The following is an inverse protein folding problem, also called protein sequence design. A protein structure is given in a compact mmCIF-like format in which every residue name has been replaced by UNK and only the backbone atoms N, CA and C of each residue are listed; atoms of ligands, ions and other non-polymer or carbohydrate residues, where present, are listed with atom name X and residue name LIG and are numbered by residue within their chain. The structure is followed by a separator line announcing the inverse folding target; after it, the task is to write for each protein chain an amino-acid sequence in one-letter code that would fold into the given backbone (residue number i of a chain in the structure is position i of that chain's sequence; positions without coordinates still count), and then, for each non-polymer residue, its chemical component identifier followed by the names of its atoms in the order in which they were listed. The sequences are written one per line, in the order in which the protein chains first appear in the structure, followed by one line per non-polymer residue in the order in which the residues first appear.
data_IF_775249834172
#
_entry.id   IF_775249834172
#
_cell.length_a   1.000
_cell.length_b   1.000
_cell.length_c   1.000
_cell.angle_alpha   90.00
_cell.angle_beta   90.00
_cell.angle_gamma   90.00
#
_symmetry.space_group_name_H-M   'P 1'
#
loop_
_entity.id
_entity.type
_entity.pdbx_description
1 polymer ?
#
# COMPACT_ATOMS: atom_id res chain seq x y z
N UNK A 1 -15.25 11.92 7.21
CA UNK A 1 -14.47 10.56 7.00
C UNK A 1 -14.64 10.04 6.09
N UNK A 2 -13.66 9.67 4.97
CA UNK A 2 -13.33 9.30 3.74
C UNK A 2 -13.72 7.98 3.41
N UNK A 3 -14.73 7.54 2.55
CA UNK A 3 -15.24 6.43 2.19
C UNK A 3 -14.41 5.52 1.77
N UNK A 4 -13.82 4.55 2.59
CA UNK A 4 -12.93 3.50 1.92
C UNK A 4 -13.67 2.28 1.09
N UNK A 5 -12.92 1.57 0.12
CA UNK A 5 -13.59 0.72 -0.43
C UNK A 5 -13.44 -0.88 0.05
N UNK A 6 -14.04 -1.38 0.53
CA UNK A 6 -14.12 -3.21 1.37
C UNK A 6 -13.19 -3.05 1.05
N UNK A 7 -12.56 -3.24 -0.30
CA UNK A 7 -11.35 -4.19 -0.90
C UNK A 7 -10.20 -2.80 -1.44
N UNK A 8 -9.54 -1.91 -0.23
CA UNK A 8 -8.82 -1.08 -0.73
C UNK A 8 -7.59 -1.89 -1.46
N UNK A 9 -6.60 -0.97 -2.08
CA UNK A 9 -5.02 -1.33 -2.67
C UNK A 9 -4.55 -1.62 -1.26
N UNK A 10 -4.37 -0.47 -0.30
CA UNK A 10 -3.53 -0.56 0.58
C UNK A 10 -3.51 -1.49 1.34
N UNK A 11 -5.28 -2.08 1.35
CA UNK A 11 -5.38 -3.65 2.10
C UNK A 11 -4.73 -5.35 1.16
N UNK A 12 -4.67 -4.92 0.07
CA UNK A 12 -4.51 -5.76 -0.78
C UNK A 12 -3.83 -7.09 -0.56
N UNK A 13 -2.85 -6.98 0.02
CA UNK A 13 -2.03 -8.52 0.60
C UNK A 13 -3.04 -8.74 1.68
N UNK A 14 -3.80 -8.55 2.39
CA UNK A 14 -4.43 -8.89 3.53
C UNK A 14 -5.40 -10.03 2.49
N UNK A 15 -6.40 -8.98 1.78
CA UNK A 15 -7.78 -9.75 1.55
C UNK A 15 -7.60 -10.46 0.05
N UNK A 16 -6.42 -10.72 -0.34
CA UNK A 16 -6.04 -11.37 -1.42
C UNK A 16 -5.60 -12.84 -0.45
N UNK A 17 -4.87 -13.16 0.69
CA UNK A 17 -4.54 -13.90 1.85
C UNK A 17 -5.52 -14.23 2.59
N UNK A 18 -6.46 -13.51 2.95
CA UNK A 18 -7.24 -13.91 3.63
C UNK A 18 -9.11 -13.12 3.52
N UNK A 19 -10.04 -14.09 2.60
CA UNK A 19 -11.07 -13.28 1.95
C UNK A 19 -12.03 -13.05 3.30
N UNK A 20 -11.96 -13.71 4.11
CA UNK A 20 -12.79 -13.28 5.08
C UNK A 20 -12.85 -12.08 5.97
N UNK A 21 -11.49 -11.41 5.96
CA UNK A 21 -11.08 -10.42 6.83
C UNK A 21 -11.75 -9.12 6.36
N UNK A 22 -12.28 -8.91 5.31
CA UNK A 22 -12.87 -7.64 4.81
C UNK A 22 -14.18 -7.82 5.69
N UNK A 23 -15.09 -8.48 5.35
CA UNK A 23 -16.26 -8.86 5.62
C UNK A 23 -16.43 -8.79 7.14
N UNK A 24 -15.31 -9.29 7.71
CA UNK A 24 -15.32 -9.33 9.46
C UNK A 24 -14.57 -8.19 10.18
N UNK A 25 -14.15 -7.26 9.33
CA UNK A 25 -13.70 -5.83 10.03
C UNK A 25 -14.30 -4.70 9.16
N UNK A 26 -15.46 -5.02 8.59
CA UNK A 26 -16.40 -3.98 7.98
C UNK A 26 -17.15 -2.98 8.88
N UNK A 27 -17.17 -3.75 10.58
CA UNK A 27 -18.08 -3.66 11.22
C UNK A 27 -17.40 -2.94 12.72
N UNK A 28 -16.27 -2.89 12.38
CA UNK A 28 -14.92 -2.65 13.21
C UNK A 28 -14.75 -1.19 12.92
N UNK A 29 -15.03 -0.29 14.80
CA UNK A 29 -14.58 1.29 13.93
C UNK A 29 -13.48 1.20 14.20
N UNK A 30 -12.54 2.10 12.77
CA UNK A 30 -10.96 2.54 12.93
C UNK A 30 -10.95 3.72 13.50
N UNK A 31 -10.84 3.35 15.17
CA UNK A 31 -9.95 4.40 15.85
C UNK A 31 -8.95 5.44 15.93
N UNK A 32 -8.65 4.80 14.49
CA UNK A 32 -7.35 5.79 13.80
C UNK A 32 -6.40 5.28 14.64
N UNK A 33 -4.75 5.84 14.15
CA UNK A 33 -3.92 5.60 15.42
C UNK A 33 -3.10 7.06 14.81
N UNK A 34 -2.04 7.31 16.27
CA UNK A 34 -1.36 8.49 16.08
C UNK A 34 -0.29 8.06 14.85
N UNK A 35 0.00 7.32 14.55
CA UNK A 35 0.91 6.56 13.16
C UNK A 35 0.27 6.66 12.12
N UNK A 36 -1.19 6.32 11.98
CA UNK A 36 -2.08 6.79 10.92
C UNK A 36 -2.36 8.44 10.75
N UNK A 37 -2.16 9.18 11.75
CA UNK A 37 -2.29 10.81 11.52
C UNK A 37 -0.90 10.89 10.91
N UNK A 38 0.03 10.86 11.78
CA UNK A 38 1.74 11.19 11.33
C UNK A 38 1.76 11.25 9.88
N UNK A 39 1.20 9.73 9.34
CA UNK A 39 1.48 9.43 7.94
C UNK A 39 0.55 10.16 6.99
N UNK A 40 -0.92 10.62 7.30
CA UNK A 40 -1.34 11.15 6.70
C UNK A 40 -0.76 12.72 6.15
N UNK A 41 -0.44 13.46 7.40
CA UNK A 41 0.35 14.73 7.49
C UNK A 41 1.42 14.70 6.28
N UNK A 42 2.12 13.05 6.24
CA UNK A 42 3.33 13.65 5.49
C UNK A 42 2.95 13.30 3.98
N UNK A 43 1.68 12.72 3.46
CA UNK A 43 1.76 12.41 2.27
C UNK A 43 0.70 13.63 1.82
N UNK A 44 0.42 14.47 3.11
CA UNK A 44 -0.04 16.13 2.49
C UNK A 44 0.98 16.99 2.37
N UNK A 45 2.08 16.69 3.01
CA UNK A 45 3.38 17.31 2.41
C UNK A 45 3.80 17.40 1.35
N UNK A 46 4.17 15.51 0.70
CA UNK A 46 4.56 15.11 0.15
C UNK A 46 3.53 15.88 -0.89
N UNK A 47 2.28 15.94 -1.55
CA UNK A 47 1.65 16.03 -2.37
C UNK A 47 1.16 17.86 -2.77
N UNK A 48 1.78 18.52 -1.69
CA UNK A 48 1.46 20.04 -1.77
C UNK A 48 3.13 20.25 -2.63
N UNK A 49 4.36 19.77 -1.94
CA UNK A 49 5.06 20.39 -2.68
C UNK A 49 5.54 20.06 -3.83
N UNK A 50 4.93 18.39 -4.43
CA UNK A 50 4.71 18.09 -6.01
C UNK A 50 4.16 18.69 -6.65
N UNK A 51 2.52 19.50 -6.18
CA UNK A 51 1.93 20.49 -6.99
C UNK A 51 2.22 21.76 -6.84
N UNK A 52 3.00 22.14 -5.71
CA UNK A 52 3.95 23.58 -5.58
C UNK A 52 4.81 23.16 -6.81
N UNK A 53 5.64 22.75 -6.86
CA UNK A 53 6.37 22.10 -8.15
C UNK A 53 5.70 22.15 -10.12
N UNK A 54 4.79 21.61 -9.75
CA UNK A 54 3.71 21.65 -10.89
C UNK A 54 3.03 23.14 -11.31
N UNK A 55 2.90 24.07 -9.60
CA UNK A 55 2.06 25.10 -10.29
C UNK A 55 0.88 24.89 -9.93
N UNK A 56 0.61 23.57 -9.58
CA UNK A 56 -0.91 23.16 -9.34
C UNK A 56 -1.77 23.75 -7.84
N UNK A 57 -2.96 23.86 -7.96
CA UNK A 57 -3.63 24.36 -6.40
C UNK A 57 -3.51 23.26 -5.37
N UNK A 58 -3.39 23.83 -4.14
CA UNK A 58 -2.74 23.10 -2.79
C UNK A 58 -3.57 23.11 -1.20
N UNK A 59 -5.23 23.88 -2.16
CA UNK A 59 -5.84 24.45 -0.73
C UNK A 59 -6.28 23.06 0.04
N UNK A 60 -6.25 21.74 -0.50
CA UNK A 60 -6.65 20.78 0.14
C UNK A 60 -5.42 19.94 0.86
N UNK A 61 -4.42 19.92 0.73
CA UNK A 61 -3.55 19.88 0.86
C UNK A 61 -2.67 20.80 2.25
N UNK A 62 -2.97 22.30 2.11
CA UNK A 62 -3.39 22.87 3.39
C UNK A 62 -4.08 22.85 4.08
N UNK A 63 -5.48 22.68 4.07
CA UNK A 63 -6.15 21.99 5.18
C UNK A 63 -5.62 21.30 5.90
N UNK A 64 -5.25 20.19 5.24
CA UNK A 64 -5.03 18.67 5.90
C UNK A 64 -3.88 18.86 6.78
N UNK A 65 -3.09 19.75 5.83
CA UNK A 65 -1.61 19.94 7.14
C UNK A 65 -2.28 20.90 8.34
N UNK A 66 -2.98 21.99 8.01
CA UNK A 66 -3.60 23.05 9.31
C UNK A 66 -3.99 21.96 10.50
N UNK A 67 -4.93 20.79 10.00
CA UNK A 67 -5.57 20.11 11.37
C UNK A 67 -4.68 19.28 11.46
N UNK A 68 -3.61 18.64 11.32
CA UNK A 68 -2.70 17.84 11.84
C UNK A 68 -1.04 18.07 12.16
N UNK A 69 -0.86 19.56 12.02
CA UNK A 69 0.54 19.93 11.43
C UNK A 69 1.27 20.49 12.97
N UNK A 70 0.32 20.84 13.83
CA UNK A 70 0.74 21.12 15.33
C UNK A 70 0.98 20.03 16.44
N UNK A 71 0.12 19.06 16.14
CA UNK A 71 0.76 17.93 16.71
C UNK A 71 1.84 16.44 16.27
N UNK A 72 1.80 16.58 14.92
CA UNK A 72 2.19 15.55 13.82
C UNK A 72 3.75 15.79 13.89
N UNK A 73 3.54 17.42 13.47
CA UNK A 73 4.96 18.09 12.65
C UNK A 73 6.02 17.89 13.78
N UNK A 74 7.18 17.03 12.36
CA UNK A 74 8.91 17.39 12.74
C UNK A 74 9.46 17.59 11.84
N UNK A 75 10.64 18.51 12.08
CA UNK A 75 12.02 19.16 10.88
C UNK A 75 12.27 17.64 10.73
N UNK A 76 12.29 16.14 11.06
CA UNK A 76 12.77 14.88 9.96
C UNK A 76 11.27 14.83 9.44
N UNK A 77 10.38 15.01 9.69
CA UNK A 77 9.20 15.04 8.43
C UNK A 77 9.48 15.85 6.77
N UNK A 78 9.74 16.98 7.11
CA UNK A 78 10.66 18.11 6.01
C UNK A 78 11.61 17.47 5.37
N UNK A 79 12.57 16.71 5.47
CA UNK A 79 13.79 16.26 5.34
C UNK A 79 13.30 14.84 4.53
N UNK A 80 12.38 13.99 5.16
CA UNK A 80 11.91 12.82 4.73
C UNK A 80 10.54 13.24 2.87
N UNK A 81 10.19 14.33 3.17
CA UNK A 81 9.03 14.49 2.32
C UNK A 81 10.01 15.27 1.24
N UNK A 82 10.41 15.85 1.73
CA UNK A 82 11.70 16.64 0.57
C UNK A 82 12.11 15.52 -0.23
N UNK A 83 12.73 14.72 0.47
CA UNK A 83 13.77 13.27 -0.36
C UNK A 83 12.61 12.47 -1.56
N UNK A 84 11.49 12.81 -0.80
CA UNK A 84 10.08 11.75 -1.66
C UNK A 84 10.13 12.98 -2.60
N UNK A 85 10.18 14.02 -3.11
CA UNK A 85 9.54 15.31 -3.97
C UNK A 85 11.28 14.90 -4.67
N UNK A 86 12.00 14.80 -4.61
CA UNK A 86 13.81 14.97 -5.04
C UNK A 86 13.52 13.64 -6.08
N UNK A 87 13.25 12.40 -5.31
CA UNK A 87 13.32 11.35 -6.59
C UNK A 87 12.31 11.26 -7.08
N UNK A 88 10.97 11.77 -7.08
CA UNK A 88 9.85 11.45 -7.97
C UNK A 88 10.60 12.88 -8.84
N UNK A 89 11.05 13.42 -8.73
CA UNK A 89 11.25 14.84 -9.83
C UNK A 89 12.43 14.31 -10.77
N UNK A 90 13.60 13.04 -9.82
CA UNK A 90 14.70 12.68 -10.69
C UNK A 90 13.88 11.78 -11.61
N UNK A 91 12.82 10.92 -11.40
CA UNK A 91 12.02 9.41 -12.03
C UNK A 91 11.26 10.80 -13.52
N UNK A 92 10.82 11.63 -12.82
CA UNK A 92 9.58 12.54 -13.93
C UNK A 92 11.23 13.35 -15.14
N UNK A 93 12.57 13.72 -14.59
CA UNK A 93 13.20 14.26 -15.73
C UNK A 93 13.79 12.85 -16.89
N UNK A 94 14.26 11.84 -15.92
CA UNK A 94 14.48 10.30 -16.94
C UNK A 94 13.15 9.92 -17.48
N UNK A 95 12.01 10.21 -17.58
CA UNK A 95 11.13 10.45 -18.48
C UNK A 95 10.83 10.87 -19.51
N UNK A 96 11.24 11.95 -18.83
CA UNK A 96 10.95 13.54 -20.35
C UNK A 96 12.21 13.24 -21.11
N UNK A 97 13.23 12.88 -20.50
CA UNK A 97 14.42 12.84 -21.69
C UNK A 97 13.66 12.00 -22.72
N UNK A 98 13.01 10.67 -22.53
CA UNK A 98 12.79 9.44 -23.24
C UNK A 98 11.30 9.79 -24.42
N UNK A 99 10.86 10.72 -23.37
CA UNK A 99 9.21 11.25 -24.14
C UNK A 99 8.88 12.60 -23.09
N UNK A 100 9.01 13.39 -24.70
CA UNK A 100 9.08 14.68 -24.35
C UNK A 100 7.96 15.55 -23.28
N UNK A 101 6.66 14.74 -23.55
CA UNK A 101 5.37 15.10 -22.74
C UNK A 101 4.60 14.33 -22.09
N UNK A 102 5.72 13.79 -21.47
CA UNK A 102 5.84 12.92 -20.02
C UNK A 102 5.33 13.59 -18.85
N UNK A 103 3.91 13.30 -18.34
CA UNK A 103 3.27 13.83 -17.21
C UNK A 103 3.63 13.39 -15.79
N UNK A 104 3.78 14.25 -14.87
CA UNK A 104 3.57 13.74 -13.59
C UNK A 104 2.08 13.81 -12.98
N UNK A 105 0.97 13.48 -12.63
CA UNK A 105 0.05 13.18 -11.51
C UNK A 105 0.46 12.64 -10.10
N UNK A 106 -0.30 13.41 -9.67
CA UNK A 106 -0.50 13.45 -8.10
C UNK A 106 -1.66 13.53 -7.50
N UNK A 107 -1.44 12.99 -6.58
CA UNK A 107 -2.79 12.27 -5.57
C UNK A 107 -4.14 12.07 -6.78
N UNK A 108 -4.09 11.07 -7.58
CA UNK A 108 -4.85 10.90 -8.96
C UNK A 108 -5.69 9.36 -8.01
N UNK A 109 -7.38 10.03 -7.70
CA UNK A 109 -7.91 8.91 -8.01
C UNK A 109 -8.23 7.85 -9.17
N UNK A 110 -7.59 6.54 -8.67
CA UNK A 110 -8.03 5.79 -9.90
C UNK A 110 -9.43 4.63 -9.17
N UNK A 111 -9.83 4.31 -10.45
CA UNK A 111 -11.57 3.49 -10.62
C UNK A 111 -10.70 1.88 -10.57
N UNK A 112 -11.22 1.05 -10.45
CA UNK A 112 -10.76 -0.36 -10.15
C UNK A 112 -11.71 -1.36 -10.48
N UNK A 113 -13.12 -0.76 -10.63
CA UNK A 113 -14.10 -2.00 -10.29
C UNK A 113 -14.58 -2.56 -11.35
N UNK A 114 -13.75 -2.05 -12.44
CA UNK A 114 -13.85 -3.45 -13.34
C UNK A 114 -13.20 -4.66 -12.67
N UNK A 115 -12.19 -4.97 -12.30
CA UNK A 115 -11.11 -5.94 -11.40
C UNK A 115 -11.59 -6.30 -10.70
N UNK A 116 -11.96 -5.62 -9.44
CA UNK A 116 -12.40 -5.51 -8.13
C UNK A 116 -13.47 -4.48 -7.50
N UNK A 117 -14.68 -5.31 -7.36
CA UNK A 117 -15.71 -5.16 -7.39
C UNK A 117 -15.82 -3.51 -6.18
N UNK A 118 -16.22 -2.13 -6.57
CA UNK A 118 -16.73 -1.48 -5.56
C UNK A 118 -15.52 -0.92 -5.15
N UNK A 119 -14.03 -0.88 -5.98
CA UNK A 119 -12.69 -0.41 -5.68
C UNK A 119 -12.35 0.55 -6.13
N UNK A 120 -11.92 1.39 -4.86
CA UNK A 120 -10.87 2.59 -5.95
C UNK A 120 -10.05 3.35 -4.88
N UNK A 121 -9.12 4.08 -5.11
CA UNK A 121 -7.92 4.50 -4.10
C UNK A 121 -7.55 5.50 -5.02
N UNK A 122 -6.27 6.00 -4.08
CA UNK A 122 -5.71 7.40 -4.76
C UNK A 122 -4.59 7.08 -4.89
N UNK A 123 -3.50 6.86 -6.27
CA UNK A 123 -2.00 7.18 -5.96
C UNK A 123 -1.15 7.89 -5.70
N UNK A 124 -0.30 8.35 -5.04
CA UNK A 124 0.48 9.00 -4.48
C UNK A 124 1.00 10.07 -6.04
N UNK A 125 1.81 9.65 -6.66
CA UNK A 125 2.65 10.12 -7.58
C UNK A 125 2.29 9.00 -9.21
N UNK A 126 1.89 9.44 -10.38
CA UNK A 126 2.16 8.78 -11.53
C UNK A 126 2.53 9.17 -12.38
N UNK A 127 3.97 8.72 -13.15
CA UNK A 127 4.60 9.28 -14.07
C UNK A 127 4.17 8.59 -15.25
N UNK A 128 3.10 9.43 -16.64
CA UNK A 128 3.03 8.50 -17.23
C UNK A 128 4.19 9.19 -18.78
N UNK A 129 4.31 8.06 -19.50
CA UNK A 129 5.50 7.56 -20.68
C UNK A 129 5.08 6.68 -21.82
N UNK A 130 5.66 7.03 -22.83
CA UNK A 130 5.62 5.53 -23.87
C UNK A 130 6.75 4.79 -23.26
N UNK A 131 6.53 3.84 -23.21
CA UNK A 131 7.27 2.48 -22.89
C UNK A 131 7.11 1.92 -21.68
N UNK A 132 7.35 3.16 -20.52
CA UNK A 132 7.00 2.54 -19.46
C UNK A 132 6.92 3.73 -18.36
N UNK A 133 5.39 3.48 -18.16
CA UNK A 133 4.75 4.46 -16.93
C UNK A 133 5.24 3.62 -15.39
N UNK A 134 4.73 4.87 -14.47
CA UNK A 134 5.41 4.16 -13.41
C UNK A 134 4.66 4.87 -12.24
N UNK A 135 4.47 4.44 -11.04
CA UNK A 135 3.34 4.40 -10.30
C UNK A 135 4.43 4.58 -9.05
N UNK A 136 4.48 6.08 -8.20
CA UNK A 136 5.71 5.94 -6.98
C UNK A 136 4.49 6.33 -6.08
N UNK A 137 5.12 5.41 -4.49
CA UNK A 137 4.00 5.49 -3.26
C UNK A 137 5.25 5.70 -1.83
N UNK A 138 4.06 6.77 -1.43
CA UNK A 138 5.36 7.05 -0.53
C UNK A 138 4.64 6.23 1.01
N UNK A 139 5.94 5.90 1.47
CA UNK A 139 5.46 4.72 3.02
C UNK A 139 6.28 5.53 4.24
N UNK A 140 5.37 6.19 4.96
CA UNK A 140 5.69 6.67 5.82
C UNK A 140 6.42 6.11 7.03
N UNK A 141 5.53 4.53 7.43
CA UNK A 141 5.58 3.84 8.41
C UNK A 141 7.79 3.31 8.29
N UNK A 142 7.58 3.53 9.76
CA UNK A 142 9.39 3.02 9.77
C UNK A 142 9.26 1.47 10.99
N UNK A 143 8.01 0.57 11.39
CA UNK A 143 7.93 -0.74 11.74
C UNK A 143 8.02 -1.81 10.72
N UNK A 144 7.94 -1.49 9.35
CA UNK A 144 7.54 -2.26 8.49
C UNK A 144 8.50 -1.68 7.76
N UNK A 145 9.88 -2.80 7.10
CA UNK A 145 9.75 -2.71 5.11
C UNK A 145 8.67 -2.85 3.96
N UNK A 146 8.29 -2.03 3.33
CA UNK A 146 7.93 -2.38 2.20
C UNK A 146 8.35 -2.65 1.16
N UNK A 147 8.31 -3.54 0.17
CA UNK A 147 8.87 -3.74 -0.79
C UNK A 147 7.92 -3.57 -2.04
N UNK A 148 8.51 -3.23 -3.06
CA UNK A 148 7.40 -2.74 -4.31
C UNK A 148 7.45 -3.58 -4.96
N UNK A 149 8.42 -5.33 -5.28
CA UNK A 149 8.39 -6.46 -5.89
C UNK A 149 7.06 -7.27 -5.28
N UNK A 150 6.44 -7.63 -6.15
CA UNK A 150 4.99 -8.88 -6.18
C UNK A 150 3.93 -7.76 -4.95
N UNK A 151 4.40 -6.77 -5.16
CA UNK A 151 3.14 -5.81 -4.06
C UNK A 151 2.02 -5.87 -4.58
N UNK A 152 0.52 -5.79 -4.21
CA UNK A 152 -0.30 -6.23 -4.45
C UNK A 152 -0.72 -4.77 -4.95
N UNK A 153 -0.53 -4.00 -3.42
CA UNK A 153 -1.05 -2.41 -3.77
C UNK A 153 -0.97 -1.62 -4.95
N UNK A 154 0.79 -2.38 -5.24
CA UNK A 154 1.45 -1.25 -6.19
C UNK A 154 0.70 -1.44 -7.47
N UNK A 155 0.63 -3.19 -7.53
CA UNK A 155 -0.10 -3.69 -8.98
C UNK A 155 -1.67 -3.57 -9.68
N UNK A 156 -2.45 -3.25 -8.32
CA UNK A 156 -3.60 -2.92 -8.52
C UNK A 156 -3.06 -0.76 -9.05
N UNK A 157 -2.34 -0.22 -8.55
CA UNK A 157 -2.01 0.91 -8.75
C UNK A 157 -1.88 1.06 -10.29
N UNK A 158 -0.99 0.24 -10.71
CA UNK A 158 -0.32 0.09 -11.90
C UNK A 158 -1.38 -0.30 -13.05
N UNK A 159 -2.23 -1.17 -12.65
CA UNK A 159 -3.04 -2.00 -13.13
C UNK A 159 -4.25 -0.59 -13.43
N UNK A 160 -5.23 0.74 -13.10
CA UNK A 160 -5.84 1.72 -12.70
C UNK A 160 -5.15 2.73 -13.43
N UNK A 161 -3.90 2.48 -13.47
CA UNK A 161 -3.29 4.09 -14.38
C UNK A 161 -3.02 3.47 -15.71
N UNK A 162 -2.75 2.45 -15.85
CA UNK A 162 -2.48 1.74 -17.08
C UNK A 162 -3.74 1.59 -17.77
N UNK A 163 -5.26 0.87 -17.16
CA UNK A 163 -6.58 1.30 -17.83
C UNK A 163 -6.79 2.65 -18.35
N UNK A 164 -6.30 3.52 -17.40
CA UNK A 164 -6.87 4.94 -18.00
C UNK A 164 -6.11 5.71 -18.52
N UNK A 165 -4.71 5.48 -18.69
CA UNK A 165 -3.75 5.95 -19.93
C UNK A 165 -3.76 5.42 -21.01
N UNK A 166 -3.48 4.15 -20.78
CA UNK A 166 -2.94 3.18 -22.48
C UNK A 166 -3.83 3.70 -23.64
N UNK A 167 -4.64 4.15 -23.98
CA UNK A 167 -5.62 5.17 -25.15
C UNK A 167 -4.13 6.09 -25.56
N UNK A 168 -3.81 6.93 -24.71
CA UNK A 168 -3.09 8.16 -24.57
C UNK A 168 -1.45 7.85 -24.92
N UNK A 169 -0.95 7.01 -24.19
CA UNK A 169 0.66 6.27 -24.59
C UNK A 169 0.47 4.79 -25.10
N UNK A 170 1.86 4.80 -25.44
CA UNK A 170 2.42 3.60 -25.68
C UNK A 170 2.70 2.95 -24.73
N UNK A 171 2.19 2.13 -23.37
CA UNK A 171 2.65 1.69 -22.47
C UNK A 171 3.49 -0.04 -22.87
N UNK A 172 3.93 -0.62 -22.31
CA UNK A 172 4.57 -1.53 -22.70
C UNK A 172 4.88 -2.81 -21.16
N UNK A 173 5.30 -1.50 -20.05
CA UNK A 173 5.77 -2.03 -19.00
C UNK A 173 5.24 -0.88 -18.01
N UNK A 174 5.20 -1.79 -16.85
CA UNK A 174 5.00 -0.74 -15.78
C UNK A 174 5.68 -0.54 -14.54
N UNK A 175 6.47 0.39 -13.94
CA UNK A 175 7.56 0.32 -12.61
C UNK A 175 6.49 0.79 -11.53
N UNK A 176 6.84 0.33 -10.70
CA UNK A 176 6.48 0.20 -9.38
C UNK A 176 7.32 0.82 -8.16
N UNK A 177 7.70 2.23 -7.31
CA UNK A 177 8.41 2.24 -6.44
C UNK A 177 8.08 2.56 -5.26
N UNK A 178 8.35 2.14 -4.41
CA UNK A 178 8.07 2.45 -3.20
C UNK A 178 9.08 3.28 -2.03
N UNK A 179 8.63 4.64 -1.89
CA UNK A 179 9.96 5.37 -1.38
C UNK A 179 9.67 5.70 0.22
N UNK A 180 10.05 4.54 0.86
CA UNK A 180 10.54 4.55 2.54
C UNK A 180 11.27 5.20 3.29
N UNK A 181 11.67 6.61 3.34
CA UNK A 181 12.68 7.58 4.19
C UNK A 181 13.14 7.11 5.08
N UNK A 182 12.23 7.22 6.19
CA UNK A 182 12.39 7.06 7.52
C UNK A 182 13.16 5.68 7.99
N UNK A 183 13.20 4.56 6.88
CA UNK A 183 14.35 3.39 7.11
C UNK A 183 15.26 3.20 5.92
N UNK A 184 15.75 4.24 5.36
CA UNK A 184 16.35 4.26 4.26
C UNK A 184 16.20 3.28 2.93
N UNK A 185 14.88 3.24 2.91
CA UNK A 185 14.54 1.95 1.91
C UNK A 185 13.75 2.97 0.61
N UNK A 186 14.36 2.59 -0.64
CA UNK A 186 14.23 2.58 -1.96
C UNK A 186 13.79 1.40 -2.58
N UNK A 187 12.33 0.93 -3.13
CA UNK A 187 12.49 -0.72 -3.90
C UNK A 187 11.54 -0.08 -4.89
N UNK A 188 11.92 -1.00 -5.77
CA UNK A 188 11.30 -0.67 -7.36
C UNK A 188 11.20 -2.04 -7.91
N UNK A 189 10.48 -1.94 -8.45
CA UNK A 189 9.73 -3.65 -9.40
C UNK A 189 9.32 -2.81 -11.02
N UNK A 190 9.74 -3.46 -11.80
CA UNK A 190 9.16 -3.94 -13.52
C UNK A 190 8.20 -5.11 -14.17
N UNK A 191 7.25 -4.77 -14.17
CA UNK A 191 6.72 -5.74 -15.36
C UNK A 191 6.62 -5.44 -16.97
N UNK A 192 6.17 -6.07 -17.55
CA UNK A 192 5.37 -5.83 -18.53
C UNK A 192 3.58 -5.94 -18.50
N UNK A 193 3.23 -5.07 -19.24
CA UNK A 193 1.70 -5.35 -19.15
C UNK A 193 1.31 -6.64 -19.07
N UNK A 194 1.88 -7.45 -20.35
CA UNK A 194 1.74 -9.37 -20.38
C UNK A 194 1.72 -9.93 -18.85
N UNK A 195 2.48 -9.51 -18.25
CA UNK A 195 2.78 -10.07 -16.69
C UNK A 195 1.37 -9.58 -15.74
N UNK A 196 1.29 -7.99 -15.49
CA UNK A 196 0.54 -7.73 -15.29
C UNK A 196 -1.05 -8.20 -15.57
N UNK A 197 -1.32 -8.21 -16.70
CA UNK A 197 -2.57 -8.69 -16.91
C UNK A 197 -2.50 -10.57 -16.66
N UNK A 198 -1.41 -10.59 -16.69
CA UNK A 198 -2.13 -12.53 -16.53
C UNK A 198 -1.93 -12.42 -14.86
N UNK A 199 -1.81 -11.50 -14.31
CA UNK A 199 -1.69 -11.77 -12.57
C UNK A 199 -3.53 -10.82 -12.01
N UNK A 200 -3.66 -10.08 -13.26
CA UNK A 200 -4.46 -9.26 -12.69
C UNK A 200 -6.07 -10.90 -13.01
N UNK A 201 -5.55 -11.61 -14.52
CA UNK A 201 -6.87 -12.85 -14.46
C UNK A 201 -6.75 -13.54 -13.51
N UNK A 202 -5.29 -14.40 -13.00
CA UNK A 202 -4.68 -15.67 -12.18
C UNK A 202 -4.92 -15.34 -10.76
N UNK A 203 -4.51 -14.26 -10.48
CA UNK A 203 -4.72 -13.91 -9.11
C UNK A 203 -5.63 -13.01 -8.22
N UNK A 204 -5.68 -11.39 -8.78
CA UNK A 204 -6.28 -10.15 -8.76
C UNK A 204 -8.08 -10.99 -8.57
N UNK A 205 -8.34 -10.89 -10.21
CA UNK A 205 -9.85 -10.87 -9.99
C UNK A 205 -10.60 -12.06 -8.99
N UNK A 206 -10.14 -13.50 -8.81
CA UNK A 206 -10.41 -14.53 -8.42
C UNK A 206 -10.33 -14.14 -7.03
N UNK A 207 -9.92 -13.59 -6.54
CA UNK A 207 -9.42 -13.33 -5.07
C UNK A 207 -10.22 -12.56 -4.67
N UNK A 208 -10.42 -10.79 -5.53
CA UNK A 208 -11.43 -10.20 -5.11
C UNK A 208 -12.86 -10.60 -5.37
N UNK A 209 -13.08 -11.15 -6.10
CA UNK A 209 -14.86 -12.13 -5.82
C UNK A 209 -14.52 -12.56 -4.91
N UNK A 210 -13.65 -13.69 -4.46
CA UNK A 210 -14.15 -14.68 -3.15
C UNK A 210 -13.80 -13.49 -1.74
N UNK A 211 -13.25 -12.57 -1.49
CA UNK A 211 -13.16 -11.58 -0.61
C UNK A 211 -14.03 -10.38 -0.76
N UNK A 212 -14.43 -9.96 -1.51
CA UNK A 212 -16.23 -9.23 -1.38
C UNK A 212 -17.35 -10.16 -0.89
N UNK A 213 -17.44 -11.31 -1.85
CA UNK A 213 -18.75 -12.08 -1.20
C UNK A 213 -18.75 -12.45 0.60
N UNK A 214 -17.46 -12.58 1.00
CA UNK A 214 -16.94 -13.19 2.21
C UNK A 214 -16.57 -14.26 2.03
N UNK A 215 -16.77 -15.12 1.13
CA UNK A 215 -16.55 -16.65 1.29
C UNK A 215 -15.49 -17.09 1.13
N UNK A 216 -14.86 -17.22 2.32
CA UNK A 216 -13.72 -17.76 2.53
C UNK A 216 -13.48 -18.18 4.00
N UNK A 217 -12.69 -19.06 4.37
CA UNK A 217 -11.85 -19.36 5.72
C UNK A 217 -11.19 -18.17 6.22
N UNK A 218 -11.25 -17.84 7.93
CA UNK A 218 -10.73 -17.02 8.20
C UNK A 218 -9.01 -17.66 8.11
N UNK A 219 -8.02 -17.32 7.69
CA UNK A 219 -6.48 -17.92 7.03
C UNK A 219 -5.37 -17.01 7.79
N UNK A 220 -5.39 -17.21 8.81
CA UNK A 220 -4.02 -16.56 9.85
C UNK A 220 -2.69 -16.39 8.80
N UNK A 221 -1.81 -15.26 8.77
CA UNK A 221 -0.32 -15.04 8.47
C UNK A 221 -0.42 -14.10 8.42
N UNK A 222 1.09 -13.49 8.21
CA UNK A 222 1.68 -12.47 8.35
C UNK A 222 0.84 -10.89 7.77
N UNK A 223 -0.52 -11.49 6.84
CA UNK A 223 -1.38 -10.31 6.72
C UNK A 223 -2.42 -9.75 7.75
N UNK A 224 -2.27 -11.11 9.03
CA UNK A 224 -3.07 -10.42 10.29
C UNK A 224 -2.43 -9.30 11.11
N UNK A 225 -0.77 -8.78 10.78
CA UNK A 225 -0.86 -7.31 11.31
C UNK A 225 -1.60 -6.22 11.80
N UNK A 226 -1.74 -6.46 10.51
CA UNK A 226 -2.82 -5.07 10.46
C UNK A 226 -4.35 -5.28 10.29
N UNK A 227 -4.97 -6.31 10.63
CA UNK A 227 -5.82 -7.17 10.66
C UNK A 227 -6.76 -6.89 11.83
N UNK A 228 -7.93 -5.57 11.58
CA UNK A 228 -9.23 -4.83 12.97
C UNK A 228 -9.11 -5.87 13.83
N UNK A 229 -10.22 -7.38 13.58
CA UNK A 229 -10.50 -8.49 14.08
C UNK A 229 -9.38 -9.31 14.61
N UNK A 230 -8.12 -9.06 14.76
CA UNK A 230 -6.82 -10.10 15.13
C UNK A 230 -7.01 -10.63 16.46
N UNK A 231 -7.62 -9.43 17.57
CA UNK A 231 -7.80 -10.41 18.48
C UNK A 231 -8.79 -11.10 19.06
N UNK A 232 -9.65 -11.56 18.32
CA UNK A 232 -11.00 -11.91 18.15
C UNK A 232 -10.94 -12.86 17.04
N UNK A 233 -9.97 -12.81 16.62
CA UNK A 233 -10.33 -14.14 15.19
C UNK A 233 -9.89 -15.28 15.67
N UNK A 234 -10.89 -16.21 15.54
CA UNK A 234 -11.22 -17.57 16.07
C UNK A 234 -9.69 -18.27 15.35
N UNK A 235 -9.68 -18.72 14.05
CA UNK A 235 -8.71 -19.20 13.26
C UNK A 235 -7.16 -18.75 14.11
N UNK A 236 -6.89 -17.31 14.00
CA UNK A 236 -5.75 -17.10 14.92
C UNK A 236 -5.43 -17.45 16.07
N UNK A 237 -6.73 -17.62 16.49
CA UNK A 237 -6.99 -18.16 18.54
C UNK A 237 -6.51 -19.42 18.41
N UNK A 238 -7.23 -20.21 17.35
CA UNK A 238 -6.80 -21.87 17.24
C UNK A 238 -5.32 -21.97 17.15
N UNK A 239 -4.97 -21.32 16.07
CA UNK A 239 -3.20 -21.68 15.85
C UNK A 239 -2.25 -21.34 16.67
N UNK A 240 -2.57 -19.74 17.50
CA UNK A 240 -1.83 -19.61 18.87
C UNK A 240 -2.21 -21.09 19.74
N UNK A 241 -3.29 -21.27 19.88
CA UNK A 241 -3.22 -22.29 21.13
C UNK A 241 -2.68 -23.59 20.78
N UNK A 242 -3.02 -24.20 19.70
CA UNK A 242 -2.55 -25.63 19.53
C UNK A 242 -0.45 -25.03 19.55
N UNK A 243 -0.15 -23.91 18.99
CA UNK A 243 1.53 -23.96 19.06
C UNK A 243 2.03 -23.67 20.56
N UNK A 244 0.92 -23.63 21.41
CA UNK A 244 1.28 -23.22 22.98
C UNK A 244 1.57 -24.74 23.67
N UNK A 245 0.58 -25.32 22.97
CA UNK A 245 0.75 -26.90 23.65
C UNK A 245 1.52 -27.63 23.36
N UNK A 246 1.90 -27.58 21.46
CA UNK A 246 3.55 -28.54 20.91
C UNK A 246 4.64 -28.08 22.53
N UNK A 247 4.49 -27.17 23.16
CA UNK A 247 5.52 -27.08 24.19
C UNK A 247 5.04 -26.74 25.81
N UNK A 248 5.03 -28.46 25.89
CA UNK A 248 4.91 -28.80 27.64
C UNK A 248 6.05 -28.71 28.31
N UNK A 249 7.40 -27.77 28.16
CA UNK A 249 8.10 -27.35 28.65
C UNK A 249 7.65 -25.67 29.16
N UNK A 250 8.44 -24.94 30.30
CA UNK A 250 8.05 -23.43 30.55
C UNK A 250 9.03 -22.57 29.68
N UNK A 251 10.08 -22.97 28.94
CA UNK A 251 10.94 -22.28 28.68
C UNK A 251 11.05 -22.97 26.70
N UNK A 252 11.25 -21.98 25.89
CA UNK A 252 11.45 -22.56 25.03
C UNK A 252 12.92 -22.57 24.79
N UNK A 253 13.14 -23.60 23.53
CA UNK A 253 14.74 -23.04 23.13
C UNK A 253 15.11 -22.24 22.47
N UNK A 254 16.06 -21.78 22.07
CA UNK A 254 16.62 -20.98 20.90
C UNK A 254 16.54 -21.16 19.45
N UNK A 255 16.38 -22.63 19.55
CA UNK A 255 15.47 -23.22 18.11
C UNK A 255 14.22 -22.99 17.72
N UNK A 256 13.50 -23.28 18.94
CA UNK A 256 12.06 -23.07 18.62
C UNK A 256 11.43 -22.03 18.69
N UNK A 257 12.23 -20.97 19.55
CA UNK A 257 12.20 -19.77 19.32
C UNK A 257 12.37 -18.88 18.00
N UNK A 258 13.39 -19.25 17.72
CA UNK A 258 13.82 -19.13 15.62
C UNK A 258 12.98 -19.40 14.89
N UNK A 259 12.21 -21.02 14.83
CA UNK A 259 11.63 -21.96 13.71
C UNK A 259 10.20 -21.17 13.99
N UNK A 260 9.69 -21.17 15.26
CA UNK A 260 7.82 -21.06 15.37
C UNK A 260 7.51 -19.95 15.82
N UNK A 261 7.99 -19.09 16.44
CA UNK A 261 7.76 -18.22 16.73
C UNK A 261 8.36 -16.77 16.57
N UNK A 262 9.57 -16.36 16.12
CA UNK A 262 9.78 -15.72 15.63
C UNK A 262 8.85 -15.02 14.12
N UNK A 263 8.99 -16.19 13.19
CA UNK A 263 8.56 -16.15 12.17
C UNK A 263 7.11 -15.54 11.72
N UNK A 264 6.26 -15.77 13.36
CA UNK A 264 4.47 -16.09 13.88
C UNK A 264 5.09 -14.11 14.41
N UNK A 265 6.10 -13.68 14.79
CA UNK A 265 5.51 -12.74 16.05
C UNK A 265 4.86 -11.50 15.77
N UNK A 266 5.00 -11.07 14.30
CA UNK A 266 4.52 -9.74 13.85
C UNK A 266 2.88 -10.25 13.35
N UNK A 267 2.71 -11.61 13.33
CA UNK A 267 1.13 -12.00 13.37
C UNK A 267 0.87 -12.13 14.87
N UNK A 268 1.32 -11.76 15.88
CA UNK A 268 0.68 -12.60 17.45
C UNK A 268 0.96 -11.33 18.40
N UNK A 269 2.25 -10.40 18.10
CA UNK A 269 2.20 -9.47 18.35
C UNK A 269 1.84 -7.91 17.90
N UNK A 270 1.28 -6.93 18.56
CA UNK A 270 1.05 -5.62 17.84
C UNK A 270 2.10 -4.83 17.90
#
# INVERSE_FOLDING_TARGET
MSAHALLSPSAAHRWINCAAAPRLEATVEDSGSSYAAEGSLAHAYCAKKLKEYLGRPTDGEQAEIAELDAQYHSGEMDEYTDTYKVIVLEKLNAALERTPDAQLLVETRLDFSDYVPEAFGTADAIIIADGCMEVIDFKYGKGVRVSAENNPQMMIYALGAFARFSFEYHIDRVRMTIVQPRIDNLSEWELSIKELTNWTETVLIPAAEKAYKGDGPQNPGGWCQFCKVKSSCRALANQCTTMAKDYADKILTPEELANDVLPRLATVKT
#
